data_IF_388754237717
#
_entry.id   IF_388754237717
#
_cell.length_a   1.000
_cell.length_b   1.000
_cell.length_c   1.000
_cell.angle_alpha   90.00
_cell.angle_beta   90.00
_cell.angle_gamma   90.00
#
_symmetry.space_group_name_H-M   'P 1'
#
loop_
_entity.id
_entity.type
_entity.pdbx_description
1 polymer ?
#
# COMPACT_ATOMS: atom_id res chain seq x y z
N UNK A 1 62.19 -26.67 83.18
CA UNK A 1 61.14 -25.53 83.14
C UNK A 1 61.65 -24.81 82.00
N UNK A 2 61.04 -24.64 80.97
CA UNK A 2 61.21 -24.39 79.58
C UNK A 2 60.64 -23.06 79.28
N UNK A 3 61.44 -21.72 78.68
CA UNK A 3 60.45 -20.51 78.88
C UNK A 3 60.07 -20.58 76.91
N UNK A 4 58.89 -20.86 76.54
CA UNK A 4 58.78 -20.41 75.27
C UNK A 4 58.55 -19.14 74.95
N UNK A 5 59.46 -18.29 73.76
CA UNK A 5 59.39 -17.37 73.00
C UNK A 5 58.57 -17.26 72.20
N UNK A 6 57.54 -16.39 72.00
CA UNK A 6 56.92 -16.63 70.74
C UNK A 6 57.10 -15.23 70.39
N UNK A 7 57.43 -15.43 68.89
CA UNK A 7 58.07 -14.48 67.61
C UNK A 7 56.69 -13.94 67.27
N UNK A 8 56.39 -12.58 67.39
CA UNK A 8 55.22 -12.05 66.35
C UNK A 8 55.47 -11.92 64.88
N UNK A 9 55.21 -12.36 63.94
CA UNK A 9 55.95 -12.19 62.68
C UNK A 9 54.59 -10.86 62.26
N UNK A 10 54.86 -9.79 61.99
CA UNK A 10 53.91 -9.01 61.53
C UNK A 10 53.78 -9.12 59.91
N UNK A 11 53.10 -9.38 59.80
CA UNK A 11 52.60 -9.19 58.03
C UNK A 11 51.91 -8.10 57.62
N UNK A 12 52.57 -6.85 57.01
CA UNK A 12 51.84 -6.10 56.61
C UNK A 12 51.01 -6.28 55.26
N UNK A 13 50.00 -6.43 55.48
CA UNK A 13 48.82 -6.77 54.04
C UNK A 13 48.46 -5.23 53.72
N UNK A 14 49.55 -5.48 52.32
CA UNK A 14 49.42 -3.74 51.55
C UNK A 14 48.02 -4.24 50.61
N UNK A 15 46.93 -3.67 51.13
CA UNK A 15 45.85 -3.59 49.55
C UNK A 15 46.49 -2.61 48.48
N UNK A 16 46.64 -3.46 47.58
CA UNK A 16 46.55 -2.70 46.22
C UNK A 16 45.16 -2.60 45.91
N UNK A 17 44.67 -0.86 45.91
CA UNK A 17 43.27 -1.02 45.28
C UNK A 17 43.48 -0.34 44.06
N UNK A 18 43.26 -1.56 43.18
CA UNK A 18 42.88 -1.32 41.41
C UNK A 18 41.98 -0.64 40.99
N UNK A 19 42.03 0.59 40.74
CA UNK A 19 41.47 1.47 40.17
C UNK A 19 40.82 1.07 38.57
N UNK A 20 39.54 0.25 38.78
CA UNK A 20 39.13 -0.39 37.48
C UNK A 20 38.76 0.72 36.81
N UNK A 21 38.93 1.39 36.31
CA UNK A 21 38.50 2.73 35.20
C UNK A 21 37.69 1.38 34.22
N UNK A 22 36.09 1.56 34.09
CA UNK A 22 35.81 0.77 33.50
C UNK A 22 35.20 2.14 32.39
N UNK A 23 35.65 1.61 31.17
CA UNK A 23 35.81 2.59 30.08
C UNK A 23 34.42 2.35 29.28
N UNK A 24 33.62 3.42 30.22
CA UNK A 24 32.09 3.06 29.61
C UNK A 24 32.21 3.72 27.91
N UNK A 25 32.33 2.85 27.10
CA UNK A 25 31.99 2.50 25.68
C UNK A 25 30.79 3.33 25.22
N UNK A 26 30.29 4.53 25.32
CA UNK A 26 28.90 4.62 24.23
C UNK A 26 28.36 3.97 23.37
N UNK A 27 27.47 3.13 23.75
CA UNK A 27 27.04 2.07 22.81
C UNK A 27 26.81 2.50 21.71
N UNK A 28 27.02 2.39 20.63
CA UNK A 28 26.53 2.52 19.05
C UNK A 28 25.13 2.85 19.74
N UNK A 29 24.36 3.55 19.56
CA UNK A 29 22.87 3.81 19.42
C UNK A 29 23.17 3.22 17.80
N UNK A 30 21.84 2.24 18.02
CA UNK A 30 21.54 1.38 16.55
C UNK A 30 20.63 2.37 16.14
N UNK A 31 21.16 3.23 15.33
CA UNK A 31 20.35 4.04 14.39
C UNK A 31 19.65 3.13 13.35
N UNK A 32 18.92 2.95 14.11
CA UNK A 32 17.74 2.54 13.62
C UNK A 32 17.56 3.37 12.17
N UNK A 33 17.87 2.92 10.78
CA UNK A 33 17.33 3.30 9.95
C UNK A 33 16.12 3.42 9.33
N UNK A 34 14.89 3.86 9.91
CA UNK A 34 13.69 4.45 8.90
C UNK A 34 14.21 4.71 7.77
N UNK A 35 14.90 3.79 7.00
CA UNK A 35 14.98 3.85 5.63
C UNK A 35 13.67 3.74 5.09
N UNK A 36 12.54 5.03 4.97
CA UNK A 36 12.34 4.92 3.55
C UNK A 36 10.95 4.26 3.84
N UNK A 37 10.11 4.09 5.10
CA UNK A 37 8.47 4.08 4.43
C UNK A 37 8.42 5.04 3.48
N UNK A 38 8.44 5.33 2.11
CA UNK A 38 7.75 5.90 1.05
C UNK A 38 5.93 5.79 1.38
N UNK A 39 5.83 7.21 1.86
CA UNK A 39 4.45 7.65 1.68
C UNK A 39 3.84 6.43 0.67
N UNK A 40 2.24 6.17 1.08
CA UNK A 40 2.03 5.01 0.25
C UNK A 40 1.47 6.36 -1.00
N UNK A 41 1.44 5.84 -2.30
CA UNK A 41 1.99 7.21 -3.83
C UNK A 41 0.66 6.21 -4.15
N UNK A 42 -0.05 7.42 -5.02
CA UNK A 42 -0.95 6.50 -6.56
C UNK A 42 -0.59 6.01 -7.85
N UNK A 43 1.42 6.36 -7.60
CA UNK A 43 2.00 5.69 -8.59
C UNK A 43 2.22 4.45 -8.25
N UNK A 44 2.14 3.95 -7.08
CA UNK A 44 2.43 2.58 -6.63
C UNK A 44 0.84 1.49 -6.26
N UNK A 45 -0.09 2.32 -6.37
CA UNK A 45 -1.52 2.09 -7.06
C UNK A 45 -1.32 1.44 -8.61
N UNK A 46 -0.99 2.39 -9.13
CA UNK A 46 -1.00 2.20 -10.95
C UNK A 46 0.13 1.01 -11.10
N UNK A 47 1.42 1.22 -10.64
CA UNK A 47 2.53 0.46 -10.86
C UNK A 47 1.69 -1.40 -10.27
N UNK A 48 1.17 -1.09 -9.30
CA UNK A 48 0.43 -2.64 -8.98
C UNK A 48 -0.57 -3.39 -10.03
N UNK A 49 -1.72 -2.06 -10.52
CA UNK A 49 -2.58 -2.69 -11.50
C UNK A 49 -1.60 -2.98 -12.89
N UNK A 50 -0.59 -2.78 -12.66
CA UNK A 50 0.14 -3.29 -14.18
C UNK A 50 0.86 -4.62 -13.63
N UNK A 51 0.90 -4.72 -13.25
CA UNK A 51 1.48 -5.54 -12.34
C UNK A 51 0.40 -7.07 -12.45
N UNK A 52 -0.66 -6.87 -12.23
CA UNK A 52 -1.84 -7.47 -12.27
C UNK A 52 -2.46 -7.99 -13.73
N UNK A 53 -2.08 -7.12 -15.16
CA UNK A 53 -2.22 -7.22 -16.14
C UNK A 53 -2.35 -9.21 -16.12
N UNK A 54 -3.72 -9.53 -16.93
CA UNK A 54 -3.94 -10.87 -17.54
C UNK A 54 -4.38 -11.55 -16.21
N UNK A 55 -4.70 -11.08 -15.10
CA UNK A 55 -5.21 -11.77 -13.77
C UNK A 55 -6.74 -12.44 -14.53
N UNK A 56 -7.29 -13.75 -14.21
CA UNK A 56 -8.80 -13.35 -14.38
C UNK A 56 -9.58 -12.81 -13.55
N UNK A 57 -10.77 -12.43 -14.59
CA UNK A 57 -11.95 -11.79 -13.98
C UNK A 57 -12.71 -12.91 -13.18
N UNK A 58 -12.86 -12.78 -11.52
CA UNK A 58 -13.51 -13.55 -11.10
C UNK A 58 -15.10 -12.74 -10.64
N UNK A 59 -16.10 -12.77 -10.82
CA UNK A 59 -16.85 -12.50 -9.58
C UNK A 59 -16.99 -12.85 -7.99
N UNK A 60 -16.38 -11.46 -7.53
CA UNK A 60 -16.70 -11.61 -5.94
C UNK A 60 -15.39 -11.69 -5.44
N UNK A 61 -14.56 -12.26 -6.73
CA UNK A 61 -13.01 -12.83 -6.14
C UNK A 61 -12.05 -11.23 -5.67
N UNK A 62 -11.43 -11.47 -5.08
CA UNK A 62 -10.72 -10.24 -3.91
C UNK A 62 -9.36 -10.27 -4.14
N UNK A 63 -8.82 -11.33 -4.58
CA UNK A 63 -7.14 -11.75 -4.78
C UNK A 63 -6.57 -12.10 -5.57
N UNK A 64 -5.66 -12.30 -6.11
CA UNK A 64 -4.18 -12.20 -7.41
C UNK A 64 -4.72 -13.97 -7.54
N UNK A 65 -4.62 -14.63 -6.58
CA UNK A 65 -4.97 -15.92 -6.89
C UNK A 65 -6.15 -16.16 -7.61
N UNK A 66 -6.89 -15.73 -6.79
CA UNK A 66 -8.92 -15.95 -6.94
C UNK A 66 -9.07 -15.44 -8.21
N UNK A 67 -8.27 -13.91 -8.48
CA UNK A 67 -9.20 -13.20 -9.47
C UNK A 67 -9.80 -12.10 -8.89
N UNK A 68 -10.25 -11.10 -9.82
CA UNK A 68 -11.11 -9.90 -9.25
C UNK A 68 -12.29 -10.00 -10.12
N UNK A 69 -13.37 -9.05 -9.34
CA UNK A 69 -14.07 -8.54 -10.21
C UNK A 69 -13.70 -6.87 -10.39
N UNK A 70 -14.61 -6.36 -11.10
CA UNK A 70 -14.01 -4.19 -11.10
C UNK A 70 -14.19 -3.76 -10.39
N UNK A 71 -14.83 -3.98 -9.34
CA UNK A 71 -14.50 -3.17 -7.82
C UNK A 71 -13.67 -3.80 -6.89
N UNK A 72 -13.72 -5.12 -6.84
CA UNK A 72 -12.69 -5.74 -6.12
C UNK A 72 -11.13 -5.57 -6.10
N UNK A 73 -11.09 -4.89 -7.67
CA UNK A 73 -9.93 -4.88 -7.91
C UNK A 73 -9.43 -3.45 -7.57
N UNK A 74 -10.19 -2.94 -7.58
CA UNK A 74 -9.97 -0.91 -7.10
C UNK A 74 -9.57 -1.25 -5.74
N UNK A 75 -10.60 -2.24 -4.78
CA UNK A 75 -10.78 -2.07 -3.61
C UNK A 75 -9.50 -2.40 -3.18
N UNK A 76 -8.95 -3.17 -3.99
CA UNK A 76 -7.82 -3.89 -3.65
C UNK A 76 -6.30 -3.74 -3.45
N UNK A 77 -6.26 -2.74 -4.77
CA UNK A 77 -5.08 -1.82 -4.96
C UNK A 77 -5.30 -0.54 -4.20
N UNK A 78 -6.16 0.01 -4.06
CA UNK A 78 -6.22 1.16 -2.87
C UNK A 78 -5.72 0.88 -1.25
N UNK A 79 -6.65 -0.16 -0.85
CA UNK A 79 -6.24 -0.62 -0.09
C UNK A 79 -4.78 -1.33 0.53
N UNK A 80 -3.96 -2.06 -0.40
CA UNK A 80 -2.62 -3.03 -0.47
C UNK A 80 -1.65 -1.60 -0.87
N UNK A 81 -1.86 -0.95 -1.35
CA UNK A 81 -0.82 -0.11 -2.10
C UNK A 81 -0.44 1.78 -1.40
N UNK A 82 -2.01 2.20 -0.86
CA UNK A 82 -2.03 3.38 -0.91
C UNK A 82 -2.82 3.28 0.71
N UNK A 83 -3.24 2.50 1.53
CA UNK A 83 -4.11 2.51 2.57
C UNK A 83 -5.23 3.44 2.66
N UNK A 84 -5.65 3.25 1.22
CA UNK A 84 -7.25 4.07 1.44
C UNK A 84 -8.06 2.96 1.31
N UNK A 85 -9.03 2.85 1.91
CA UNK A 85 -10.51 2.19 1.79
C UNK A 85 -11.60 3.08 1.67
N UNK A 86 -11.87 2.72 -0.05
CA UNK A 86 -12.72 2.31 -0.93
C UNK A 86 -14.62 2.01 -0.55
N UNK A 87 -15.21 2.29 -1.23
CA UNK A 87 -16.62 1.11 -1.24
C UNK A 87 -16.88 -0.05 -1.74
N UNK A 88 -16.85 -0.90 -1.37
CA UNK A 88 -17.04 -2.40 -2.52
C UNK A 88 -17.80 -2.55 -3.26
N UNK A 89 -18.23 -1.45 -3.72
CA UNK A 89 -19.58 -2.33 -4.93
C UNK A 89 -19.34 -0.94 -5.57
N UNK A 90 -19.00 -0.88 -7.05
CA UNK A 90 -19.48 -0.14 -8.27
C UNK A 90 -20.12 0.65 -7.94
N UNK A 91 -21.34 0.57 -7.60
CA UNK A 91 -22.67 1.67 -7.03
C UNK A 91 -21.92 2.28 -5.88
N UNK A 92 -22.05 1.83 -4.87
CA UNK A 92 -21.40 2.15 -3.66
C UNK A 92 -20.31 3.39 -3.69
N UNK A 93 -19.22 2.92 -4.69
CA UNK A 93 -18.10 3.99 -5.00
C UNK A 93 -18.58 5.53 -5.82
N UNK A 94 -19.46 5.25 -7.11
CA UNK A 94 -20.26 6.25 -7.64
C UNK A 94 -20.81 6.73 -6.74
N UNK A 95 -21.66 6.48 -5.77
CA UNK A 95 -22.76 7.30 -5.11
C UNK A 95 -21.64 8.08 -3.74
N UNK A 96 -20.44 7.94 -3.55
CA UNK A 96 -20.08 8.14 -2.42
C UNK A 96 -19.73 9.98 -2.27
N UNK A 97 -19.28 10.25 -1.07
CA UNK A 97 -19.02 11.81 -1.06
C UNK A 97 -17.07 11.77 -1.56
N UNK A 98 -16.81 11.20 -2.29
CA UNK A 98 -15.10 10.98 -3.04
C UNK A 98 -16.00 12.55 -4.12
N UNK A 99 -14.69 13.58 -4.73
CA UNK A 99 -14.40 14.11 -5.48
C UNK A 99 -15.29 13.52 -6.88
N UNK A 100 -16.37 14.33 -7.14
CA UNK A 100 -16.48 13.79 -8.96
C UNK A 100 -15.98 14.62 -10.19
N UNK A 101 -14.78 13.95 -10.95
CA UNK A 101 -13.74 14.35 -11.46
C UNK A 101 -14.49 14.79 -12.99
N UNK A 102 -14.60 15.84 -13.81
CA UNK A 102 -14.98 15.90 -14.94
C UNK A 102 -13.80 15.06 -15.81
N UNK A 103 -13.99 14.79 -17.15
CA UNK A 103 -13.22 14.22 -18.05
C UNK A 103 -12.02 14.69 -18.83
N UNK A 104 -12.11 16.00 -18.36
CA UNK A 104 -10.66 16.80 -19.08
C UNK A 104 -9.80 16.96 -18.03
N UNK A 105 -10.45 16.63 -16.49
CA UNK A 105 -9.24 16.99 -15.67
C UNK A 105 -9.28 15.32 -14.79
N UNK A 106 -9.04 14.20 -15.90
CA UNK A 106 -8.59 13.65 -14.98
C UNK A 106 -7.60 13.00 -14.97
N UNK A 107 -6.77 12.85 -13.38
CA UNK A 107 -5.49 12.20 -13.53
C UNK A 107 -5.58 10.81 -13.39
N UNK A 108 -4.35 10.41 -13.74
CA UNK A 108 -3.81 8.84 -12.70
C UNK A 108 -4.30 8.60 -11.56
N UNK A 109 -4.91 7.32 -11.41
CA UNK A 109 -5.47 7.29 -10.23
C UNK A 109 -7.20 7.42 -9.87
N UNK A 110 -7.37 8.43 -10.85
CA UNK A 110 -8.66 8.65 -10.68
C UNK A 110 -9.79 6.97 -11.27
N UNK A 111 -10.34 6.89 -10.59
CA UNK A 111 -11.78 5.54 -10.78
C UNK A 111 -12.98 5.83 -11.54
N UNK A 112 -12.65 5.64 -12.70
CA UNK A 112 -13.83 5.78 -13.91
C UNK A 112 -15.19 4.99 -14.26
N UNK A 113 -15.92 5.12 -13.89
CA UNK A 113 -17.44 4.75 -14.37
C UNK A 113 -18.03 4.77 -15.64
N UNK A 114 -18.88 3.43 -16.09
CA UNK A 114 -19.28 3.15 -17.12
C UNK A 114 -20.69 2.70 -17.01
N UNK A 115 -21.67 2.74 -17.47
CA UNK A 115 -23.05 2.09 -17.43
C UNK A 115 -22.53 1.15 -18.36
N UNK A 116 -23.91 -0.22 -17.88
CA UNK A 116 -24.45 -1.47 -18.05
C UNK A 116 -24.73 -1.55 -19.51
N UNK A 117 -25.06 -2.19 -20.44
CA UNK A 117 -26.18 -2.49 -20.96
C UNK A 117 -27.30 -2.53 -20.81
N UNK A 118 -28.15 -1.75 -20.39
CA UNK A 118 -29.55 -1.67 -20.91
C UNK A 118 -30.38 -0.54 -20.04
N UNK A 119 -30.28 -0.49 -19.05
CA UNK A 119 -30.61 0.10 -17.75
C UNK A 119 -30.42 1.27 -17.22
N UNK A 120 -29.13 2.07 -17.97
CA UNK A 120 -28.71 3.20 -17.80
C UNK A 120 -27.87 3.49 -16.69
N UNK A 121 -27.94 2.25 -15.43
CA UNK A 121 -27.08 2.46 -14.53
C UNK A 121 -25.79 2.09 -14.54
N UNK A 122 -24.96 2.83 -13.51
CA UNK A 122 -23.51 2.31 -13.56
C UNK A 122 -23.13 1.08 -12.69
N UNK A 123 -22.38 0.04 -13.48
CA UNK A 123 -22.48 -1.13 -13.38
C UNK A 123 -20.71 -1.15 -13.70
N UNK A 124 -19.80 -0.71 -13.88
CA UNK A 124 -18.74 -1.09 -14.25
C UNK A 124 -17.18 0.56 -13.71
N UNK A 125 -16.38 -0.08 -13.40
CA UNK A 125 -15.29 0.91 -12.67
C UNK A 125 -14.18 0.46 -13.05
N UNK A 126 -12.80 1.41 -14.03
CA UNK A 126 -12.06 1.26 -13.73
C UNK A 126 -11.13 2.14 -13.24
N UNK A 127 -9.86 2.02 -12.96
CA UNK A 127 -8.58 2.68 -12.59
C UNK A 127 -7.99 2.81 -14.18
N UNK A 128 -8.07 4.69 -14.04
CA UNK A 128 -7.57 5.55 -15.25
C UNK A 128 -5.95 5.50 -14.77
N UNK A 129 -5.34 5.99 -15.81
CA UNK A 129 -4.16 5.52 -15.99
C UNK A 129 -3.26 6.94 -16.50
N UNK A 130 -3.82 7.60 -16.80
CA UNK A 130 -3.36 8.95 -18.08
C UNK A 130 -3.71 8.02 -19.48
N UNK A 131 -2.90 9.23 -20.33
CA UNK A 131 -3.39 9.39 -21.82
C UNK A 131 -4.42 8.56 -22.36
N UNK A 132 -5.75 8.63 -21.40
CA UNK A 132 -7.00 8.43 -22.15
C UNK A 132 -7.15 6.74 -21.87
N UNK A 133 -6.41 6.49 -20.79
CA UNK A 133 -6.19 4.85 -20.60
C UNK A 133 -6.59 4.49 -19.23
N UNK A 134 -7.34 3.23 -19.36
CA UNK A 134 -7.74 2.75 -17.80
C UNK A 134 -7.38 1.14 -17.74
N UNK A 135 -6.87 0.54 -16.74
CA UNK A 135 -6.91 -1.36 -16.33
C UNK A 135 -8.50 -0.90 -15.69
N UNK A 136 -8.75 -2.24 -15.67
CA UNK A 136 -10.00 -2.83 -15.46
C UNK A 136 -9.99 -4.65 -15.52
N UNK A 137 -10.86 -5.09 -14.56
CA UNK A 137 -11.68 -6.18 -14.67
C UNK A 137 -12.78 -6.40 -15.24
N UNK A 138 -12.74 -6.65 -16.50
CA UNK A 138 -13.74 -6.31 -17.81
C UNK A 138 -15.53 -7.20 -16.89
N UNK A 139 -14.86 -8.59 -17.36
CA UNK A 139 -16.04 -9.51 -16.95
C UNK A 139 -15.58 -11.03 -17.11
N UNK A 140 -16.72 -12.00 -16.64
CA UNK A 140 -16.03 -14.01 -17.18
C UNK A 140 -15.56 -13.83 -18.34
N UNK A 141 -14.83 -14.76 -18.24
CA UNK A 141 -14.03 -15.07 -19.14
C UNK A 141 -13.10 -13.99 -19.67
N UNK A 142 -13.01 -13.41 -19.26
CA UNK A 142 -11.40 -12.09 -19.74
C UNK A 142 -10.82 -11.87 -18.75
N UNK A 143 -9.55 -10.91 -18.88
CA UNK A 143 -8.63 -10.78 -17.54
C UNK A 143 -8.38 -9.29 -17.56
N UNK A 144 -7.63 -8.96 -16.06
CA UNK A 144 -7.57 -7.22 -16.42
C UNK A 144 -6.63 -7.04 -17.88
N UNK A 145 -7.07 -5.98 -17.94
CA UNK A 145 -6.77 -5.33 -19.04
C UNK A 145 -6.25 -3.86 -19.17
N UNK A 146 -5.45 -3.39 -20.20
CA UNK A 146 -5.64 -1.83 -20.42
C UNK A 146 -6.77 -1.57 -21.54
N UNK A 147 -7.82 -0.86 -21.47
CA UNK A 147 -8.53 -0.29 -22.69
C UNK A 147 -8.51 1.65 -22.95
N UNK A 148 -9.10 1.72 -23.74
CA UNK A 148 -8.59 3.69 -24.31
C UNK A 148 -10.26 3.90 -23.96
N UNK A 149 -10.72 4.77 -23.02
CA UNK A 149 -11.56 5.87 -23.55
C UNK A 149 -11.95 6.49 -24.59
N UNK A 150 -10.92 6.29 -25.53
CA UNK A 150 -11.53 7.04 -26.90
C UNK A 150 -12.19 5.69 -27.92
N UNK A 151 -11.93 4.27 -27.30
CA UNK A 151 -12.67 3.26 -27.51
C UNK A 151 -14.23 3.60 -28.11
N UNK A 152 -15.07 3.06 -29.04
CA UNK A 152 -16.36 3.64 -29.37
C UNK A 152 -17.46 3.39 -28.17
N UNK A 153 -17.15 1.81 -27.60
CA UNK A 153 -17.61 1.18 -26.85
C UNK A 153 -17.39 1.99 -25.65
N UNK A 154 -16.77 2.35 -24.71
CA UNK A 154 -15.94 2.67 -23.56
C UNK A 154 -16.31 4.38 -24.11
N UNK A 155 -16.04 4.88 -25.13
CA UNK A 155 -16.50 6.19 -25.06
C UNK A 155 -18.00 6.55 -25.04
N UNK A 156 -18.83 5.40 -25.41
CA UNK A 156 -20.38 5.92 -25.59
C UNK A 156 -21.07 5.18 -24.06
N UNK A 157 -20.07 4.84 -22.79
CA UNK A 157 -20.73 3.87 -22.10
C UNK A 157 -20.14 4.87 -20.50
N UNK A 158 -19.11 5.84 -21.00
CA UNK A 158 -18.51 6.75 -19.64
C UNK A 158 -19.73 7.23 -19.10
N UNK A 159 -19.88 7.46 -17.81
CA UNK A 159 -20.61 8.06 -17.06
C UNK A 159 -19.81 9.07 -16.58
N UNK A 160 -18.69 8.93 -15.39
CA UNK A 160 -17.95 9.95 -14.56
C UNK A 160 -17.00 9.61 -14.24
N UNK A 161 -16.39 10.21 -13.51
CA UNK A 161 -15.35 9.74 -12.29
C UNK A 161 -15.13 10.23 -10.96
N UNK A 162 -14.18 9.54 -10.48
CA UNK A 162 -14.43 10.16 -8.54
C UNK A 162 -13.12 9.90 -8.38
N UNK A 163 -12.54 10.86 -7.59
CA UNK A 163 -11.26 10.82 -7.12
C UNK A 163 -10.89 10.07 -5.49
N UNK A 164 -10.63 9.27 -5.29
CA UNK A 164 -10.96 8.63 -3.72
C UNK A 164 -9.36 8.63 -3.26
N UNK A 165 -8.22 9.59 -3.72
CA UNK A 165 -7.17 9.98 -3.12
C UNK A 165 -6.93 11.18 -3.35
N UNK A 166 -6.04 11.95 -1.80
CA UNK A 166 -6.02 13.31 -2.09
C UNK A 166 -4.68 13.63 -3.24
N UNK A 167 -4.75 14.84 -4.08
CA UNK A 167 -3.63 15.05 -5.08
C UNK A 167 -2.18 15.57 -3.32
N UNK A 168 -1.19 14.32 -3.81
CA UNK A 168 -0.09 14.96 -2.64
C UNK A 168 0.21 15.91 -3.45
#
# INVERSE_FOLDING_TARGET
>A
MLRSIFSICLISLTFFISSASANFQPRATFGSSLQGIKPASIDDVIDRAHELLGTPYKWGGTSAEQGFDCSSFLVYLFKTQANIQIPRTTTAMHRSSAATIKRNALKPGDAVFFKGNGRGQVSHVGLYIGQGKFIHSPRTGKTIRIDSLSNRYWNKHYTTAKRFHTAG
#
